data_IF_262014663643
#
_entry.id   IF_262014663643
#
_cell.length_a   1.000
_cell.length_b   1.000
_cell.length_c   1.000
_cell.angle_alpha   90.00
_cell.angle_beta   90.00
_cell.angle_gamma   90.00
#
_symmetry.space_group_name_H-M   'P 1'
#
loop_
_entity.id
_entity.type
_entity.pdbx_description
1 polymer ?
#
# COMPACT_ATOMS: atom_id res chain seq x y z
N UNK A 1 -10.19 16.79 -18.33
CA UNK A 1 -9.28 17.11 -18.57
C UNK A 1 -8.87 15.85 -19.99
N UNK A 2 -8.24 16.19 -21.16
CA UNK A 2 -7.46 15.26 -21.71
C UNK A 2 -5.87 15.34 -21.74
N UNK A 3 -5.17 14.62 -22.40
CA UNK A 3 -3.77 14.96 -23.05
C UNK A 3 -3.92 15.48 -24.00
N UNK A 4 -3.04 16.59 -23.74
CA UNK A 4 -2.29 17.05 -25.03
C UNK A 4 -2.62 16.72 -26.52
N UNK A 5 -2.20 15.58 -26.53
CA UNK A 5 -3.13 14.71 -27.90
C UNK A 5 -4.33 13.77 -27.94
N UNK A 6 -4.70 14.37 -26.59
CA UNK A 6 -5.97 13.80 -27.04
C UNK A 6 -6.38 12.77 -26.62
N UNK A 7 -5.49 11.70 -26.46
CA UNK A 7 -5.49 10.03 -26.89
C UNK A 7 -6.24 9.58 -25.73
N UNK A 8 -5.92 10.15 -23.70
CA UNK A 8 -6.28 9.75 -22.95
C UNK A 8 -7.09 10.76 -21.94
N UNK A 9 -7.88 10.23 -20.97
CA UNK A 9 -8.48 11.19 -20.00
C UNK A 9 -7.51 11.63 -18.98
N UNK A 10 -7.18 12.75 -18.56
CA UNK A 10 -6.63 12.73 -17.45
C UNK A 10 -7.11 12.42 -15.93
N UNK A 11 -6.34 11.52 -15.23
CA UNK A 11 -7.60 11.31 -14.03
C UNK A 11 -6.80 9.87 -13.36
N UNK A 12 -6.75 10.76 -12.03
CA UNK A 12 -5.53 9.63 -11.13
C UNK A 12 -3.90 9.34 -11.96
N UNK A 13 -3.62 8.29 -12.06
CA UNK A 13 -2.38 7.95 -12.74
C UNK A 13 -1.63 8.81 -14.09
N UNK A 14 -2.82 9.10 -14.75
CA UNK A 14 -2.60 9.69 -15.78
C UNK A 14 -2.74 10.81 -16.06
N UNK A 15 -3.13 11.69 -14.94
CA UNK A 15 -3.26 13.57 -14.50
C UNK A 15 -1.80 13.35 -13.74
N UNK A 16 -1.55 12.52 -12.68
CA UNK A 16 -0.19 12.78 -12.14
C UNK A 16 1.24 12.63 -13.31
N UNK A 17 1.03 11.46 -13.83
CA UNK A 17 1.82 11.81 -15.25
C UNK A 17 1.89 12.98 -16.09
N UNK A 18 0.75 13.58 -16.20
CA UNK A 18 1.08 14.94 -17.09
C UNK A 18 1.57 15.89 -15.81
N UNK A 19 1.39 15.80 -14.87
CA UNK A 19 2.32 17.25 -14.03
C UNK A 19 3.81 16.76 -13.68
N UNK A 20 3.52 15.68 -13.20
CA UNK A 20 5.24 14.73 -12.95
C UNK A 20 5.88 13.57 -13.85
N UNK A 21 6.06 13.45 -15.13
CA UNK A 21 6.37 12.45 -15.99
C UNK A 21 7.46 11.63 -15.57
N UNK A 22 6.55 10.15 -14.66
CA UNK A 22 7.67 9.06 -14.57
C UNK A 22 8.17 8.22 -15.50
N UNK A 23 9.62 8.03 -15.08
CA UNK A 23 10.25 7.32 -16.55
C UNK A 23 9.86 5.89 -16.81
N UNK A 24 9.18 5.18 -15.15
CA UNK A 24 8.57 3.82 -15.25
C UNK A 24 7.66 3.44 -14.29
N UNK A 25 7.01 2.77 -15.00
CA UNK A 25 5.46 2.57 -13.87
C UNK A 25 5.39 0.33 -14.06
N UNK A 26 5.16 0.60 -13.03
CA UNK A 26 5.00 -1.39 -12.73
C UNK A 26 3.47 -1.54 -12.12
N UNK A 27 2.82 -2.10 -12.96
CA UNK A 27 1.47 -2.81 -12.29
C UNK A 27 1.06 -3.95 -12.48
N UNK A 28 0.13 -4.49 -12.32
CA UNK A 28 -0.51 -5.98 -12.44
C UNK A 28 -0.51 -6.86 -13.57
N UNK A 29 -0.72 -6.68 -14.42
CA UNK A 29 -0.41 -7.57 -16.25
C UNK A 29 0.19 -6.85 -17.15
N UNK A 30 0.66 -5.43 -16.93
CA UNK A 30 1.65 -5.26 -18.36
C UNK A 30 2.28 -6.34 -18.60
N UNK A 31 2.28 -6.75 -20.35
CA UNK A 31 1.58 -6.12 -21.00
C UNK A 31 -0.03 -6.97 -21.32
N UNK A 32 -0.05 -8.14 -20.92
CA UNK A 32 -0.74 -8.94 -21.03
C UNK A 32 -2.72 -8.73 -20.15
N UNK A 33 -2.64 -7.60 -20.11
CA UNK A 33 -4.34 -6.90 -19.32
C UNK A 33 -5.38 -8.24 -19.74
N UNK A 34 -5.39 -9.01 -20.81
CA UNK A 34 -6.61 -9.72 -21.30
C UNK A 34 -6.48 -11.15 -21.02
N UNK A 35 -4.94 -11.56 -20.20
CA UNK A 35 -4.56 -13.05 -19.82
C UNK A 35 -5.53 -13.40 -18.69
N UNK A 36 -5.85 -12.36 -17.63
CA UNK A 36 -6.65 -12.59 -16.32
C UNK A 36 -7.94 -12.40 -16.51
N UNK A 37 -8.96 -13.29 -16.33
CA UNK A 37 -10.03 -13.11 -16.65
C UNK A 37 -10.58 -12.07 -14.97
N UNK A 38 -10.59 -11.23 -14.99
CA UNK A 38 -10.69 -9.73 -14.02
C UNK A 38 -11.91 -8.98 -13.99
N UNK A 39 -12.66 -8.71 -13.42
CA UNK A 39 -13.88 -7.97 -13.19
C UNK A 39 -13.09 -6.85 -12.95
N UNK A 40 -13.35 -5.73 -13.74
CA UNK A 40 -13.07 -4.34 -14.04
C UNK A 40 -14.01 -3.68 -13.38
N UNK A 41 -13.87 -2.60 -11.87
CA UNK A 41 -14.78 -2.19 -11.50
C UNK A 41 -15.57 -0.86 -12.20
N UNK A 42 -14.36 -0.66 -13.08
CA UNK A 42 -14.43 0.54 -14.61
C UNK A 42 -13.99 0.04 -15.36
N UNK A 43 -14.65 -0.49 -16.45
CA UNK A 43 -13.72 -0.78 -17.92
C UNK A 43 -13.60 0.43 -18.39
N UNK A 44 -14.26 1.52 -18.19
CA UNK A 44 -14.05 2.59 -19.16
C UNK A 44 -12.49 3.42 -18.70
N UNK A 45 -12.32 3.32 -17.03
CA UNK A 45 -10.84 3.48 -16.30
C UNK A 45 -10.09 2.97 -16.87
N UNK A 46 -10.20 1.56 -16.95
CA UNK A 46 -8.87 0.17 -17.30
C UNK A 46 -9.13 0.43 -18.83
N UNK A 47 -9.75 0.99 -20.07
CA UNK A 47 -9.43 1.21 -21.09
C UNK A 47 -8.48 2.37 -21.28
N UNK A 48 -8.90 3.59 -20.47
CA UNK A 48 -7.79 4.99 -20.24
C UNK A 48 -6.79 4.36 -19.97
N UNK A 49 -6.74 3.47 -18.63
CA UNK A 49 -5.26 3.26 -18.62
C UNK A 49 -4.29 3.02 -19.38
N UNK A 50 -4.97 1.61 -20.09
CA UNK A 50 -4.31 0.99 -21.49
C UNK A 50 -3.92 2.24 -22.41
N UNK A 51 -5.14 3.11 -22.88
CA UNK A 51 -4.56 4.11 -24.02
C UNK A 51 -3.07 5.07 -23.65
N UNK A 52 -3.57 5.19 -22.04
CA UNK A 52 -2.23 6.29 -21.44
C UNK A 52 -0.63 5.35 -21.91
N UNK A 53 -0.89 3.84 -21.36
CA UNK A 53 0.20 3.06 -20.74
C UNK A 53 0.96 2.82 -22.76
N UNK A 54 -0.05 2.59 -23.65
CA UNK A 54 0.21 2.51 -24.85
C UNK A 54 0.82 3.77 -25.73
N UNK A 55 0.21 4.99 -24.84
CA UNK A 55 0.81 6.33 -25.80
C UNK A 55 1.95 6.55 -24.64
N UNK A 56 2.21 6.71 -23.72
CA UNK A 56 3.41 6.60 -23.08
C UNK A 56 4.87 5.98 -23.61
N UNK A 57 4.23 4.22 -23.56
CA UNK A 57 5.58 4.05 -23.79
C UNK A 57 5.71 3.92 -25.18
N UNK A 58 4.90 4.38 -26.17
CA UNK A 58 5.55 4.50 -27.74
C UNK A 58 6.38 5.98 -28.16
N UNK A 59 5.74 7.10 -27.09
CA UNK A 59 5.72 8.51 -27.88
C UNK A 59 7.02 9.10 -26.61
N UNK A 60 6.30 8.30 -25.09
CA UNK A 60 7.10 9.36 -24.53
C UNK A 60 8.53 8.11 -24.09
N UNK A 61 8.91 6.92 -23.77
CA UNK A 61 10.12 6.60 -23.76
C UNK A 61 9.66 5.90 -22.01
N UNK A 62 8.15 5.71 -21.34
CA UNK A 62 7.73 5.30 -20.28
C UNK A 62 8.27 3.65 -20.69
N UNK A 63 8.75 3.07 -19.33
CA UNK A 63 8.96 1.76 -19.15
C UNK A 63 7.89 1.05 -18.42
N UNK A 64 7.07 0.47 -18.87
CA UNK A 64 5.80 -0.49 -17.74
C UNK A 64 6.04 -2.14 -17.94
N UNK A 65 6.01 -2.36 -16.93
CA UNK A 65 6.41 -3.66 -15.83
C UNK A 65 5.29 -4.12 -15.57
N UNK A 66 5.24 -5.97 -15.20
CA UNK A 66 4.47 -6.50 -14.54
C UNK A 66 5.00 -6.61 -13.33
N UNK A 67 4.76 -6.31 -11.82
CA UNK A 67 5.11 -6.61 -10.97
C UNK A 67 5.99 -8.00 -11.16
N UNK A 68 6.83 -7.97 -10.22
CA UNK A 68 7.57 -9.80 -10.26
C UNK A 68 7.22 -9.99 -8.73
N UNK A 69 7.03 -10.61 -8.82
CA UNK A 69 6.60 -11.63 -6.74
C UNK A 69 7.44 -12.24 -6.48
N UNK A 70 8.15 -12.12 -5.26
CA UNK A 70 9.60 -12.63 -4.60
C UNK A 70 10.82 -11.88 -5.48
N UNK A 71 10.44 -11.05 -6.26
CA UNK A 71 11.80 -10.32 -6.83
C UNK A 71 11.83 -8.66 -6.01
N UNK A 72 13.47 -8.55 -5.20
CA UNK A 72 13.84 -7.33 -4.24
C UNK A 72 14.44 -6.92 -5.31
N UNK A 73 15.02 -7.21 -6.89
CA UNK A 73 15.34 -6.48 -8.05
C UNK A 73 14.96 -5.74 -8.38
N UNK A 74 13.93 -5.88 -8.44
CA UNK A 74 12.77 -4.84 -9.36
C UNK A 74 12.60 -3.34 -9.23
N UNK A 75 12.56 -3.26 -8.50
CA UNK A 75 12.87 -1.37 -7.48
C UNK A 75 14.07 -0.99 -6.89
N UNK A 76 15.28 -1.13 -8.37
CA UNK A 76 16.66 -0.57 -6.99
C UNK A 76 16.35 0.88 -6.70
N UNK A 77 17.42 1.12 -5.62
CA UNK A 77 17.61 2.28 -5.51
C UNK A 77 18.32 2.73 -6.48
N UNK A 78 18.01 4.21 -6.52
CA UNK A 78 18.94 5.27 -8.10
C UNK A 78 19.80 5.79 -7.54
N UNK A 79 19.43 6.48 -5.79
CA UNK A 79 20.05 7.59 -6.08
C UNK A 79 20.97 7.32 -4.74
N UNK A 80 22.28 6.90 -4.82
CA UNK A 80 23.48 6.35 -3.90
C UNK A 80 22.82 5.33 -3.34
N UNK A 81 22.70 4.18 -3.63
CA UNK A 81 22.56 2.88 -3.05
C UNK A 81 23.60 2.25 -2.21
N UNK A 82 24.94 2.91 -2.04
CA UNK A 82 25.69 2.26 -1.41
C UNK A 82 25.67 2.94 -0.26
N UNK A 83 25.05 3.91 -0.07
CA UNK A 83 24.73 5.06 1.28
C UNK A 83 23.31 3.60 1.91
N UNK A 84 22.68 2.57 1.36
CA UNK A 84 21.15 2.57 1.45
C UNK A 84 21.35 0.60 1.01
N UNK A 85 22.80 0.00 1.90
CA UNK A 85 22.74 -1.57 1.00
C UNK A 85 21.41 -2.37 1.62
N UNK A 86 20.90 -2.36 2.36
CA UNK A 86 19.89 -2.84 3.13
C UNK A 86 18.45 -2.63 2.86
N UNK A 87 18.42 -1.87 1.78
CA UNK A 87 17.34 -0.80 1.64
C UNK A 87 16.69 -1.93 -0.01
N UNK A 88 15.22 -2.50 0.03
CA UNK A 88 14.49 -3.26 -0.74
C UNK A 88 13.28 -3.08 -0.82
N UNK A 89 12.68 -3.74 -2.14
CA UNK A 89 11.31 -3.35 -2.03
C UNK A 89 11.33 -4.96 -2.65
N UNK A 90 10.09 -5.86 -2.04
CA UNK A 90 9.92 -6.80 -2.27
C UNK A 90 8.44 -6.90 -3.04
N UNK A 91 8.15 -7.77 -4.29
CA UNK A 91 6.93 -7.95 -4.36
C UNK A 91 6.34 -9.16 -3.80
N UNK A 92 4.89 -8.78 -3.01
CA UNK A 92 4.42 -9.87 -2.47
C UNK A 92 2.95 -10.01 -2.82
N UNK A 93 2.82 -9.92 -3.37
CA UNK A 93 1.31 -10.38 -4.26
C UNK A 93 0.95 -9.26 -5.10
N UNK A 94 0.05 -9.81 -6.09
CA UNK A 94 -0.59 -9.55 -7.48
C UNK A 94 -1.64 -10.01 -8.27
N UNK A 95 -2.70 -10.79 -8.77
CA UNK A 95 -3.67 -11.26 -9.22
C UNK A 95 -4.21 -12.11 -8.63
N UNK A 96 -4.36 -11.81 -7.47
CA UNK A 96 -4.77 -13.05 -6.50
C UNK A 96 -3.65 -14.13 -6.02
N UNK A 97 -2.47 -13.74 -6.81
CA UNK A 97 -1.21 -14.68 -6.52
C UNK A 97 -0.31 -14.12 -5.40
N UNK A 98 -0.19 -14.91 -4.15
CA UNK A 98 0.69 -14.31 -3.20
C UNK A 98 2.23 -15.65 -3.37
N UNK A 99 3.47 -14.63 -3.34
CA UNK A 99 4.62 -15.04 -2.97
C UNK A 99 4.66 -15.98 -1.95
N UNK A 100 5.22 -17.34 -1.84
CA UNK A 100 5.11 -17.90 -0.15
C UNK A 100 6.87 -17.92 0.52
N UNK A 101 7.63 -17.33 -0.33
CA UNK A 101 8.69 -17.33 0.34
C UNK A 101 9.59 -18.24 -0.63
N UNK A 102 9.01 -19.22 -1.51
CA UNK A 102 9.58 -20.55 -2.16
C UNK A 102 9.00 -19.96 -4.02
N UNK A 103 7.84 -20.07 -4.53
CA UNK A 103 7.26 -19.90 -5.15
C UNK A 103 5.94 -19.02 -5.06
N UNK A 104 5.34 -18.47 -6.63
CA UNK A 104 4.19 -17.78 -6.32
C UNK A 104 2.89 -19.00 -6.38
N UNK A 105 1.87 -18.16 -5.72
CA UNK A 105 0.48 -19.30 -5.25
C UNK A 105 -0.44 -18.51 -5.77
N UNK A 106 -0.86 -19.30 -6.47
CA UNK A 106 -2.35 -18.87 -6.58
C UNK A 106 -3.59 -18.84 -5.90
N UNK A 107 -3.87 -17.85 -5.06
CA UNK A 107 -4.80 -18.03 -4.03
C UNK A 107 -6.41 -18.33 -4.30
N UNK A 108 -6.71 -17.62 -5.52
CA UNK A 108 -7.93 -17.03 -6.29
C UNK A 108 -8.56 -18.29 -6.59
N UNK A 109 -7.80 -19.29 -7.31
CA UNK A 109 -8.24 -20.84 -8.27
C UNK A 109 -8.47 -20.06 -9.47
N UNK A 110 -9.51 -21.33 -9.90
CA UNK A 110 -10.21 -20.84 -11.79
C UNK A 110 -11.09 -19.40 -11.14
N UNK A 111 -11.59 -18.96 -10.52
CA UNK A 111 -12.34 -18.10 -10.23
C UNK A 111 -12.21 -16.37 -10.83
N UNK A 112 -13.56 -15.68 -11.27
CA UNK A 112 -13.44 -14.53 -11.88
C UNK A 112 -12.91 -13.28 -11.02
N UNK A 113 -11.40 -13.29 -10.79
CA UNK A 113 -11.15 -11.77 -10.01
C UNK A 113 -11.64 -10.57 -10.03
N UNK A 114 -11.53 -9.92 -9.10
CA UNK A 114 -12.35 -8.50 -8.79
C UNK A 114 -11.16 -7.72 -8.60
N UNK A 115 -11.12 -6.29 -9.25
CA UNK A 115 -9.97 -5.48 -10.12
C UNK A 115 -8.98 -5.06 -8.15
N UNK A 116 -9.60 -5.16 -7.04
CA UNK A 116 -9.22 -5.35 -5.71
C UNK A 116 -8.70 -6.47 -5.04
N UNK A 117 -8.76 -7.60 -5.40
CA UNK A 117 -8.28 -8.94 -5.49
C UNK A 117 -7.32 -9.33 -6.40
N UNK A 118 -6.91 -8.35 -7.42
CA UNK A 118 -6.16 -8.22 -8.12
C UNK A 118 -4.85 -6.88 -7.76
N UNK A 119 -5.21 -6.61 -6.61
CA UNK A 119 -4.31 -5.39 -6.01
C UNK A 119 -2.88 -5.97 -6.66
N UNK A 120 -2.07 -4.88 -6.45
CA UNK A 120 -0.05 -5.08 -5.96
C UNK A 120 0.26 -5.08 -4.63
N UNK A 121 0.83 -5.91 -4.23
CA UNK A 121 1.22 -5.22 -2.80
C UNK A 121 2.86 -5.82 -2.46
N UNK A 122 3.37 -5.01 -2.05
CA UNK A 122 4.85 -4.66 -1.80
C UNK A 122 5.18 -4.58 -0.92
N UNK A 123 6.20 -5.16 -0.33
CA UNK A 123 7.05 -4.88 1.17
C UNK A 123 8.29 -3.88 0.56
N UNK A 124 8.43 -3.01 1.32
CA UNK A 124 9.66 -2.31 1.75
C UNK A 124 9.79 -2.20 2.83
N UNK A 125 11.54 -2.88 2.89
CA UNK A 125 12.61 -2.94 3.48
C UNK A 125 13.34 -2.41 3.94
N UNK A 126 14.39 -1.62 5.02
CA UNK A 126 15.32 -0.93 5.16
C UNK A 126 15.92 -1.46 6.50
N UNK A 127 16.72 -1.79 6.94
CA UNK A 127 17.44 -2.08 8.33
C UNK A 127 16.20 -2.98 8.82
N UNK A 128 15.90 -2.51 9.97
CA UNK A 128 14.46 -2.99 10.49
C UNK A 128 13.44 -2.84 10.30
N UNK A 129 12.96 -1.78 10.14
CA UNK A 129 12.16 -0.96 9.70
C UNK A 129 11.54 -1.97 8.28
N UNK A 130 10.10 -2.32 8.34
CA UNK A 130 9.37 -2.98 7.41
C UNK A 130 8.01 -1.85 7.29
N UNK A 131 8.12 -1.90 5.73
CA UNK A 131 6.53 -1.00 5.72
C UNK A 131 5.88 -1.77 4.56
N UNK A 132 4.33 -2.41 5.03
CA UNK A 132 3.83 -2.80 3.92
C UNK A 132 2.60 -2.20 3.42
N UNK A 133 2.21 -2.46 1.34
CA UNK A 133 0.97 -2.05 1.34
C UNK A 133 0.49 -3.19 0.07
N UNK A 134 -1.23 -3.20 0.20
CA UNK A 134 -1.09 -4.50 -0.72
C UNK A 134 -2.61 -3.61 -1.40
N UNK A 135 -2.48 -2.26 -1.68
CA UNK A 135 -3.71 -1.33 -2.32
C UNK A 135 -5.13 -1.71 -1.59
N UNK A 136 -6.14 -2.17 -2.46
CA UNK A 136 -7.48 -2.48 -1.64
C UNK A 136 -7.98 -3.93 -1.79
N UNK A 137 -6.92 -5.06 -1.48
CA UNK A 137 -6.54 -6.51 -1.26
C UNK A 137 -7.37 -6.25 0.51
N UNK A 138 -8.22 -7.34 0.44
CA UNK A 138 -9.15 -7.48 1.73
C UNK A 138 -9.17 -9.04 2.26
N UNK A 139 -9.65 -9.28 3.14
CA UNK A 139 -10.50 -10.45 3.75
C UNK A 139 -10.52 -11.71 2.54
N UNK A 140 -12.05 -10.67 2.27
CA UNK A 140 -12.51 -11.70 0.73
C UNK A 140 -11.91 -11.98 -0.62
N UNK A 141 -10.72 -11.03 -0.68
CA UNK A 141 -10.00 -11.57 -2.07
C UNK A 141 -9.00 -12.58 -1.88
N UNK A 142 -9.29 -13.16 -0.61
CA UNK A 142 -8.19 -14.49 0.19
C UNK A 142 -7.00 -14.02 -0.25
N UNK A 143 -6.28 -12.87 -0.38
CA UNK A 143 -4.83 -12.52 -0.24
C UNK A 143 -4.29 -11.94 0.88
N UNK A 144 -5.28 -11.69 2.00
CA UNK A 144 -4.85 -10.70 3.14
C UNK A 144 -3.69 -11.44 3.87
N UNK A 145 -3.97 -12.98 4.54
CA UNK A 145 -3.56 -13.61 5.10
C UNK A 145 -2.51 -14.30 4.33
N UNK A 146 -2.73 -15.06 3.59
CA UNK A 146 -1.03 -15.22 2.78
C UNK A 146 -0.21 -14.29 2.69
N UNK A 147 -0.43 -13.24 2.29
CA UNK A 147 0.33 -12.19 2.47
C UNK A 147 1.15 -11.94 3.45
N UNK A 148 0.19 -11.71 4.75
CA UNK A 148 1.02 -12.05 6.13
C UNK A 148 1.93 -13.04 6.65
N UNK A 149 1.38 -13.99 5.58
CA UNK A 149 2.20 -15.48 6.34
C UNK A 149 3.56 -15.53 5.32
N UNK A 150 3.52 -14.71 3.76
CA UNK A 150 4.62 -14.63 3.11
C UNK A 150 5.45 -13.98 3.45
N UNK A 151 5.25 -12.22 4.86
CA UNK A 151 6.33 -11.67 5.16
C UNK A 151 6.62 -12.52 6.47
N UNK A 152 5.57 -13.23 7.50
CA UNK A 152 5.91 -14.07 8.43
C UNK A 152 6.25 -13.27 9.69
N UNK A 153 6.43 -12.34 9.88
CA UNK A 153 7.05 -11.42 10.50
C UNK A 153 6.06 -9.89 11.10
N UNK A 154 6.23 -9.20 12.11
CA UNK A 154 5.85 -7.93 12.44
C UNK A 154 6.36 -6.69 11.73
N UNK A 155 5.36 -5.97 11.40
CA UNK A 155 6.25 -4.74 10.27
C UNK A 155 5.94 -3.34 11.54
N UNK A 156 6.80 -2.57 11.25
CA UNK A 156 6.46 -0.99 11.96
C UNK A 156 5.38 -0.11 11.32
N UNK A 157 5.35 -0.18 9.76
CA UNK A 157 3.92 0.37 9.27
C UNK A 157 3.24 -0.62 8.46
N UNK A 158 1.88 -0.16 7.96
CA UNK A 158 1.52 -0.34 6.86
C UNK A 158 -0.10 0.48 6.39
N UNK A 159 0.18 0.35 5.38
CA UNK A 159 -1.40 1.11 4.48
C UNK A 159 -2.45 -0.23 5.04
N UNK A 160 -3.59 0.56 5.52
CA UNK A 160 -4.61 0.05 5.73
C UNK A 160 -5.21 -0.23 4.26
N UNK A 161 -5.84 -1.80 4.07
CA UNK A 161 -6.20 -1.98 3.22
C UNK A 161 -7.41 -1.77 2.84
N UNK A 162 -8.05 -1.49 1.34
CA UNK A 162 -9.11 -0.83 1.05
C UNK A 162 -9.57 -0.34 1.89
N UNK A 163 -8.94 1.04 2.19
CA UNK A 163 -9.23 2.24 3.28
C UNK A 163 -10.16 2.14 4.68
N UNK A 164 -9.86 0.94 5.21
CA UNK A 164 -10.63 0.09 6.38
C UNK A 164 -12.07 -0.07 6.03
N UNK A 165 -12.37 -0.71 4.79
CA UNK A 165 -13.66 -1.35 3.81
C UNK A 165 -14.55 -1.79 4.69
N UNK A 166 -15.16 -3.06 4.85
CA UNK A 166 -15.93 -3.44 5.76
C UNK A 166 -15.03 -4.99 5.51
N UNK A 167 -14.73 -6.05 5.93
CA UNK A 167 -13.97 -7.24 5.26
C UNK A 167 -12.42 -7.00 5.53
N UNK A 168 -12.16 -6.18 5.89
CA UNK A 168 -10.68 -6.19 5.76
C UNK A 168 -9.77 -5.88 6.76
N UNK A 169 -8.68 -6.10 6.69
CA UNK A 169 -7.53 -6.25 8.22
C UNK A 169 -7.90 -7.39 9.24
N UNK A 170 -8.04 -8.38 8.59
CA UNK A 170 -8.38 -9.70 9.65
C UNK A 170 -7.37 -9.74 10.48
N UNK A 171 -8.02 -10.26 12.33
CA UNK A 171 -7.39 -10.32 12.92
C UNK A 171 -6.17 -11.59 12.49
N UNK A 172 -6.58 -12.38 11.36
CA UNK A 172 -5.36 -13.27 11.38
C UNK A 172 -4.12 -12.88 10.77
N UNK A 173 -4.15 -12.02 10.12
CA UNK A 173 -3.66 -11.09 9.39
C UNK A 173 -2.71 -10.23 10.53
N UNK A 174 -3.57 -9.70 11.24
CA UNK A 174 -3.23 -8.92 12.57
C UNK A 174 -2.41 -9.84 13.36
N UNK A 175 -2.51 -10.85 13.79
CA UNK A 175 -1.61 -11.84 14.79
C UNK A 175 -0.09 -11.74 13.83
N UNK A 176 -0.27 -12.08 13.07
CA UNK A 176 1.38 -11.89 11.77
C UNK A 176 1.70 -10.82 11.99
N UNK A 177 0.76 -9.52 11.21
CA UNK A 177 1.92 -8.54 10.89
C UNK A 177 1.99 -7.37 11.93
N UNK A 178 1.35 -7.83 12.88
CA UNK A 178 1.50 -6.93 14.53
C UNK A 178 1.63 -5.00 15.00
N UNK A 179 1.19 -4.82 13.40
CA UNK A 179 1.61 -3.02 13.10
C UNK A 179 1.56 -2.33 13.85
N UNK A 180 2.57 -1.74 14.15
CA UNK A 180 2.57 -0.19 15.08
C UNK A 180 1.88 0.89 14.91
N UNK A 181 1.96 0.94 13.29
CA UNK A 181 1.21 2.21 12.57
C UNK A 181 0.57 1.52 11.59
N UNK A 182 -0.83 2.16 11.62
CA UNK A 182 -1.79 1.50 10.57
C UNK A 182 -1.87 3.27 9.69
N UNK A 183 -1.29 3.35 8.36
CA UNK A 183 -2.18 5.09 7.67
C UNK A 183 -3.27 4.42 6.63
N UNK A 184 -4.39 5.20 7.21
CA UNK A 184 -5.51 4.89 6.30
C UNK A 184 -5.62 6.16 5.44
N UNK A 185 -5.58 6.20 4.05
CA UNK A 185 -6.14 7.40 3.00
C UNK A 185 -7.38 7.49 2.91
N UNK A 186 -7.90 8.51 3.52
CA UNK A 186 -9.91 8.36 3.44
C UNK A 186 -9.89 9.86 3.46
N UNK A 187 -11.01 9.98 2.58
CA UNK A 187 -11.73 11.15 1.95
C UNK A 187 -13.15 11.39 2.88
N UNK A 188 -13.55 10.62 2.08
CA UNK A 188 -14.99 10.78 1.74
C UNK A 188 -16.21 9.80 2.02
N UNK A 189 -17.33 9.57 3.18
CA UNK A 189 -18.02 8.56 3.51
C UNK A 189 -19.02 7.68 2.52
N UNK A 190 -18.78 7.86 0.99
CA UNK A 190 -19.55 7.12 -0.21
C UNK A 190 -19.99 5.82 0.16
N UNK A 191 -18.89 5.11 0.12
CA UNK A 191 -18.65 3.82 0.41
C UNK A 191 -18.67 3.10 1.63
N UNK A 192 -18.91 3.97 2.65
CA UNK A 192 -18.57 3.27 4.16
C UNK A 192 -17.33 3.02 4.36
N UNK A 193 -16.38 3.59 3.89
CA UNK A 193 -14.92 4.15 4.13
C UNK A 193 -14.51 5.34 4.96
N UNK A 194 -13.49 5.17 6.07
CA UNK A 194 -13.37 3.70 7.00
C UNK A 194 -14.25 3.69 7.74
N UNK A 195 -14.55 2.11 7.47
CA UNK A 195 -16.01 1.32 8.60
C UNK A 195 -14.99 1.60 10.20
N UNK A 196 -16.53 2.12 10.52
CA UNK A 196 -15.94 2.26 12.10
C UNK A 196 -16.18 0.79 12.97
N UNK A 197 -16.39 -0.05 12.49
CA UNK A 197 -16.63 -0.91 13.20
C UNK A 197 -15.24 -1.78 13.02
N UNK A 198 -14.49 -1.73 12.17
CA UNK A 198 -12.64 -2.10 11.68
C UNK A 198 -12.24 -1.47 12.67
N UNK A 199 -12.53 -0.01 12.69
CA UNK A 199 -11.57 0.87 13.55
C UNK A 199 -11.94 0.60 15.08
N UNK A 200 -13.46 0.61 15.65
CA UNK A 200 -13.39 -0.46 16.50
C UNK A 200 -12.49 -1.62 17.44
N UNK A 201 -12.70 -2.32 16.12
CA UNK A 201 -12.32 -4.14 16.21
C UNK A 201 -10.68 -4.06 16.65
N UNK A 202 -10.20 -2.76 15.39
CA UNK A 202 -8.49 -3.10 15.61
C UNK A 202 -8.26 -2.45 16.87
N UNK A 203 -8.68 -0.88 17.58
CA UNK A 203 -8.39 -0.55 18.04
C UNK A 203 -8.76 -0.97 19.98
N UNK A 204 -9.69 -1.84 19.91
CA UNK A 204 -10.08 -2.85 21.05
C UNK A 204 -9.23 -4.20 20.82
N UNK A 205 -8.58 -4.67 20.00
CA UNK A 205 -7.88 -6.01 19.39
C UNK A 205 -7.05 -6.05 20.63
N UNK A 206 -6.91 -7.06 21.02
CA UNK A 206 -5.61 -7.70 22.38
C UNK A 206 -4.10 -8.22 21.43
N UNK A 207 -4.57 -8.51 20.33
CA UNK A 207 -3.32 -8.40 19.31
C UNK A 207 -2.18 -7.54 19.15
N UNK A 208 -1.04 -8.28 19.43
CA UNK A 208 0.22 -6.84 19.95
C UNK A 208 0.55 -6.23 18.97
N UNK A 209 1.23 -5.26 18.76
CA UNK A 209 1.38 -3.88 17.92
C UNK A 209 0.54 -3.15 18.45
N UNK A 210 1.10 -1.39 18.11
CA UNK A 210 0.68 -0.53 19.07
C UNK A 210 -0.43 0.03 17.89
N UNK A 211 -0.52 -0.51 16.98
CA UNK A 211 -1.83 -0.03 16.35
C UNK A 211 -2.09 1.56 16.19
N UNK A 212 -1.22 1.77 15.79
CA UNK A 212 -1.50 3.81 15.96
C UNK A 212 -2.20 4.00 14.58
N UNK A 213 -3.26 4.51 14.43
CA UNK A 213 -4.19 4.78 13.27
C UNK A 213 -3.94 6.28 12.81
N UNK A 214 -3.49 6.20 11.57
CA UNK A 214 -3.69 8.08 11.10
C UNK A 214 -4.25 7.88 9.86
N UNK A 215 -5.02 9.30 9.57
CA UNK A 215 -6.09 9.00 8.59
C UNK A 215 -5.57 10.42 7.89
N UNK A 216 -5.72 10.50 6.82
CA UNK A 216 -5.53 11.34 5.88
C UNK A 216 -6.46 12.60 5.97
N UNK A 217 -7.76 12.23 6.14
CA UNK A 217 -9.33 12.59 6.50
C UNK A 217 -10.00 11.63 6.60
N UNK A 218 -10.85 12.16 7.75
CA UNK A 218 -12.50 11.59 8.43
C UNK A 218 -13.15 12.49 8.00
N UNK A 219 -14.24 11.75 6.65
CA UNK A 219 -15.52 13.06 7.09
C UNK A 219 -16.23 13.38 8.41
N UNK A 220 -16.39 14.56 8.56
CA UNK A 220 -17.00 15.18 9.87
C UNK A 220 -18.48 14.66 10.70
N UNK A 221 -19.23 13.80 9.90
CA UNK A 221 -20.00 13.06 10.11
C UNK A 221 -19.86 11.84 11.04
N UNK A 222 -19.13 11.38 10.23
CA UNK A 222 -18.52 10.31 11.51
C UNK A 222 -17.85 10.70 12.72
N UNK A 223 -16.96 11.76 12.98
CA UNK A 223 -16.24 12.00 13.83
C UNK A 223 -17.53 12.75 14.53
N UNK A 224 -18.28 13.87 14.27
CA UNK A 224 -19.62 13.41 15.30
C UNK A 224 -20.11 13.17 15.57
N UNK A 225 -20.28 11.27 14.99
CA UNK A 225 -21.45 10.22 15.18
C UNK A 225 -20.87 9.08 16.42
N UNK A 226 -19.14 9.48 16.56
CA UNK A 226 -18.80 8.80 17.43
C UNK A 226 -17.11 9.21 17.92
N UNK A 227 -17.30 10.49 18.51
CA UNK A 227 -15.75 11.19 19.28
C UNK A 227 -15.20 10.61 19.77
N UNK A 228 -15.94 9.62 20.55
CA UNK A 228 -14.99 8.79 21.44
C UNK A 228 -13.47 7.72 20.60
N UNK A 229 -14.32 7.04 19.54
CA UNK A 229 -14.16 6.41 18.80
C UNK A 229 -12.51 7.01 17.88
N UNK A 230 -12.85 8.41 17.42
CA UNK A 230 -12.10 8.95 16.74
C UNK A 230 -10.83 9.67 17.63
N UNK A 231 -11.20 9.73 18.78
CA UNK A 231 -10.11 10.48 20.12
C UNK A 231 -8.92 9.23 20.40
N UNK A 232 -9.55 8.31 19.84
CA UNK A 232 -8.18 6.87 19.46
C UNK A 232 -7.51 6.96 18.88
N UNK A 233 -8.05 7.33 17.65
CA UNK A 233 -6.41 7.52 16.28
C UNK A 233 -5.54 8.60 17.03
N UNK A 234 -4.24 8.30 15.92
CA UNK A 234 -3.08 8.78 16.63
C UNK A 234 -2.71 9.88 15.72
N UNK A 235 -3.78 10.75 14.57
CA UNK A 235 -3.89 11.30 14.10
C UNK A 235 -5.01 11.49 12.68
N UNK A 236 -5.32 12.70 12.17
CA UNK A 236 -6.29 12.79 11.60
C UNK A 236 -6.05 14.54 10.84
N UNK A 237 -6.22 13.94 9.61
CA UNK A 237 -6.23 15.19 8.89
C UNK A 237 -4.64 15.31 7.91
N UNK A 238 -4.36 15.85 6.81
CA UNK A 238 -3.52 15.88 6.39
C UNK A 238 -2.59 15.03 5.73
N UNK A 239 -1.16 15.13 5.23
CA UNK A 239 -0.27 14.26 4.71
C UNK A 239 0.23 13.35 6.23
N UNK A 240 0.38 12.27 5.59
CA UNK A 240 1.10 10.97 6.45
C UNK A 240 2.50 10.93 5.86
N UNK A 241 3.44 11.22 6.44
CA UNK A 241 4.81 10.87 6.26
C UNK A 241 5.63 10.46 7.46
N UNK A 242 5.82 8.88 6.73
CA UNK A 242 7.15 8.35 8.04
C UNK A 242 8.49 8.33 7.34
N UNK A 243 8.74 8.71 8.48
CA UNK A 243 10.55 9.14 8.21
C UNK A 243 11.56 7.90 9.00
N UNK A 244 12.07 7.36 8.06
CA UNK A 244 13.13 6.34 8.82
C UNK A 244 14.00 6.98 8.66
N UNK A 245 14.70 6.50 10.30
CA UNK A 245 16.17 7.17 10.70
C UNK A 245 17.38 6.30 9.49
N UNK A 246 18.71 6.79 9.08
CA UNK A 246 19.97 5.71 8.88
C UNK A 246 20.19 5.45 9.29
N UNK A 247 20.13 3.87 8.62
CA UNK A 247 20.00 2.32 9.28
C UNK A 247 18.88 1.34 9.79
N UNK A 248 18.07 2.27 9.78
CA UNK A 248 16.57 1.26 10.04
C UNK A 248 16.22 1.42 11.15
N UNK A 249 16.76 1.62 12.20
CA UNK A 249 16.95 1.36 13.74
C UNK A 249 15.49 1.93 14.79
N UNK A 250 15.13 3.53 14.08
CA UNK A 250 14.08 4.35 14.18
C UNK A 250 13.25 5.02 13.18
N UNK A 251 12.11 5.43 13.48
CA UNK A 251 10.81 6.06 12.53
C UNK A 251 10.64 6.95 13.52
N UNK A 252 10.21 8.55 12.76
CA UNK A 252 9.06 8.79 13.07
C UNK A 252 7.85 8.64 11.79
N UNK A 253 6.69 9.55 12.84
CA UNK A 253 5.57 9.84 11.98
C UNK A 253 5.30 11.38 12.12
N UNK A 254 5.09 12.09 11.13
CA UNK A 254 4.60 13.80 11.09
C UNK A 254 3.05 13.42 10.30
N UNK A 255 2.86 14.40 10.65
CA UNK A 255 1.42 14.90 10.14
C UNK A 255 1.44 16.15 9.65
N UNK A 256 1.36 17.00 7.81
CA UNK A 256 1.81 17.90 7.57
C UNK A 256 0.76 18.27 7.05
N UNK A 257 0.16 19.73 7.34
CA UNK A 257 -0.83 20.20 6.77
C UNK A 257 -1.14 20.43 5.32
N UNK A 258 -2.43 20.00 4.64
CA UNK A 258 -2.85 20.15 3.31
C UNK A 258 -3.70 21.54 3.15
N UNK A 259 -3.11 22.49 3.56
CA UNK A 259 -4.34 23.43 3.27
C UNK A 259 -3.93 24.42 2.17
N UNK A 260 -2.39 24.11 2.16
CA UNK A 260 -1.40 25.01 1.46
C UNK A 260 -0.38 24.26 0.71
N UNK A 261 0.55 24.52 -0.02
CA UNK A 261 1.93 24.28 -0.37
C UNK A 261 3.13 24.12 0.29
N UNK A 262 2.84 25.09 1.82
CA UNK A 262 3.93 24.84 2.89
C UNK A 262 4.42 23.91 3.58
N UNK A 263 3.46 22.71 3.33
CA UNK A 263 3.54 21.48 4.25
C UNK A 263 4.27 21.52 5.53
N UNK A 264 3.88 22.61 6.44
CA UNK A 264 3.66 22.70 7.66
C UNK A 264 3.28 21.65 8.49
N UNK A 265 4.52 21.31 9.24
CA UNK A 265 4.00 19.82 10.45
C UNK A 265 3.49 20.24 11.53
N UNK A 266 2.52 19.54 11.53
CA UNK A 266 0.93 19.86 12.53
C UNK A 266 1.17 18.74 13.77
N UNK A 267 1.74 17.66 13.34
CA UNK A 267 2.16 16.70 14.48
C UNK A 267 3.57 16.05 14.27
N UNK A 268 4.42 15.22 15.08
CA UNK A 268 5.03 14.81 15.41
C UNK A 268 5.35 13.75 16.39
N UNK A 269 5.15 12.64 16.02
CA UNK A 269 5.14 11.20 16.79
C UNK A 269 6.30 10.20 16.37
N UNK A 270 7.26 10.09 18.17
CA UNK A 270 8.12 9.37 17.87
C UNK A 270 9.32 10.04 18.48
N UNK A 271 10.52 9.47 18.23
CA UNK A 271 11.13 8.43 17.35
C UNK A 271 10.31 6.87 18.52
N UNK A 272 10.21 6.29 17.26
CA UNK A 272 10.15 4.83 17.23
C UNK A 272 10.66 3.82 17.44
N UNK A 273 10.88 2.91 17.92
CA UNK A 273 12.12 1.93 17.65
C UNK A 273 11.64 0.75 16.69
N UNK A 274 12.31 0.22 15.73
CA UNK A 274 11.98 -0.62 15.07
C UNK A 274 12.02 -2.40 15.72
N UNK A 275 11.34 -3.12 15.31
CA UNK A 275 11.53 -5.01 15.79
C UNK A 275 13.01 -5.13 15.36
N UNK A 276 13.34 -5.77 15.95
CA UNK A 276 14.55 -6.46 15.36
C UNK A 276 14.08 -7.24 14.31
N UNK A 277 14.85 -7.70 13.35
CA UNK A 277 14.32 -8.67 12.30
C UNK A 277 15.35 -10.04 12.33
N UNK A 278 14.61 -11.01 12.27
CA UNK A 278 15.33 -12.13 12.46
C UNK A 278 16.13 -12.15 11.71
N UNK A 279 17.57 -12.21 12.18
CA UNK A 279 18.89 -12.73 11.29
C UNK A 279 18.63 -14.15 10.19
N UNK A 280 18.81 -13.57 8.89
CA UNK A 280 18.92 -14.82 8.31
C UNK A 280 20.30 -15.02 8.50
N UNK A 281 20.34 -16.33 9.73
CA UNK A 281 21.12 -17.58 9.34
C UNK A 281 21.16 -17.90 8.08
N UNK A 282 21.95 -17.18 6.83
CA UNK A 282 22.34 -17.84 5.89
C UNK A 282 22.75 -19.48 6.21
N UNK A 283 21.54 -20.64 5.42
CA UNK A 283 22.35 -21.51 5.15
C UNK A 283 23.48 -21.63 4.51
N UNK A 284 24.76 -21.43 5.15
CA UNK A 284 25.54 -22.43 3.96
C UNK A 284 25.51 -23.70 4.58
N UNK A 285 25.05 -24.32 3.11
CA UNK A 285 25.54 -25.72 2.88
C UNK A 285 25.64 -25.82 1.95
#
# INVERSE_FOLDING_TARGET
>A
GRSAGGDYVLSGVTALYDELPFREIVDRAYPAYDSLACLAMSPASLANYRRFIDHATEHNGLKAAMLRLGDSGQFPLRRRPERYPDFRITGICSNGCVWDGEKVVNHYGDGTLRENGASCGILLSYGDFDYFTAGDAGGNTRVEYPCARSIGRPVEAMKSHHHLSPHTMQDDMLAVLQPDVIVTQSFYIRDIQPDQGIIRRISESKIPGAKRMYFTNIDRSLTDADPQLYARSAGIGGHIVIRVSPGGKEYCVYMLDDSDTTYTVKQADGPFRCKPQPQNTEKHE
#
